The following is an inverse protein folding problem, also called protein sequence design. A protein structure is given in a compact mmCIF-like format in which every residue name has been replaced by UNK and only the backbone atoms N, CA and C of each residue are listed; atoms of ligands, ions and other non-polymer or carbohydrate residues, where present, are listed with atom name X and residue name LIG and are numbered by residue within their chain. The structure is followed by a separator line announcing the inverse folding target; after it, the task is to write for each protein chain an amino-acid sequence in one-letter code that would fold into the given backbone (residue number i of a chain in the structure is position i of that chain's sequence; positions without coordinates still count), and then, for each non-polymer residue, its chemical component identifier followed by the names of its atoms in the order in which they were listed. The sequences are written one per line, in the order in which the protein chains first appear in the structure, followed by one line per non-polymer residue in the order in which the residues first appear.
data_IF_215512417611
#
_entry.id   IF_215512417611
#
_cell.length_a   1.000
_cell.length_b   1.000
_cell.length_c   1.000
_cell.angle_alpha   90.00
_cell.angle_beta   90.00
_cell.angle_gamma   90.00
#
_symmetry.space_group_name_H-M   'P 1'
#
loop_
_entity.id
_entity.type
_entity.pdbx_description
1 polymer ?
#
# COMPACT_ATOMS: atom_id res chain seq x y z
N UNK A 1 2.35 -17.28 15.28
CA UNK A 1 0.93 -17.23 14.93
C UNK A 1 0.67 -16.72 13.69
N UNK A 2 1.27 -16.00 13.14
CA UNK A 2 0.89 -15.22 12.08
C UNK A 2 1.39 -16.65 10.60
N UNK A 3 2.49 -16.88 10.83
CA UNK A 3 2.87 -18.29 9.43
C UNK A 3 1.80 -18.90 9.94
N UNK A 4 1.28 -19.40 10.93
CA UNK A 4 0.15 -20.78 11.03
C UNK A 4 -1.18 -19.98 10.32
N UNK A 5 -1.90 -18.34 10.26
CA UNK A 5 -2.83 -18.23 9.54
C UNK A 5 -2.04 -17.77 8.17
N UNK A 6 -1.27 -17.74 7.88
CA UNK A 6 -1.22 -17.88 6.39
C UNK A 6 -1.17 -19.02 5.16
N UNK A 7 -0.55 -20.15 6.39
CA UNK A 7 -0.78 -21.54 6.05
C UNK A 7 -2.36 -21.86 6.00
N UNK A 8 -3.32 -21.39 6.80
CA UNK A 8 -4.63 -21.52 6.90
C UNK A 8 -5.38 -21.06 5.87
N UNK A 9 -5.18 -19.81 5.77
CA UNK A 9 -5.97 -18.46 4.62
C UNK A 9 -5.13 -18.93 3.14
N UNK A 10 -3.81 -19.87 3.13
CA UNK A 10 -3.31 -19.75 1.79
C UNK A 10 -4.34 -19.79 0.76
N UNK A 11 -5.42 -20.96 0.55
CA UNK A 11 -6.57 -21.36 -0.47
C UNK A 11 -7.60 -20.51 -0.46
N UNK A 12 -7.72 -19.26 0.53
CA UNK A 12 -8.45 -18.76 0.39
C UNK A 12 -8.42 -17.32 -0.88
N UNK A 13 -9.29 -17.10 -1.94
CA UNK A 13 -9.62 -16.31 -2.66
C UNK A 13 -10.26 -14.62 -2.94
N UNK A 14 -11.13 -14.50 -2.06
CA UNK A 14 -11.64 -13.68 -1.81
C UNK A 14 -10.82 -12.34 -1.69
N UNK A 15 -10.34 -12.64 -0.67
CA UNK A 15 -9.88 -11.35 0.09
C UNK A 15 -7.83 -11.81 0.46
N UNK A 16 -7.04 -10.70 -0.05
CA UNK A 16 -5.83 -10.96 0.53
C UNK A 16 -5.61 -9.51 1.64
N UNK A 17 -5.16 -10.30 2.72
CA UNK A 17 -4.91 -9.27 3.62
C UNK A 17 -3.11 -9.10 3.95
N UNK A 18 -2.63 -7.62 3.81
CA UNK A 18 -1.37 -7.45 3.60
C UNK A 18 -0.83 -6.91 5.02
N UNK A 19 -0.30 -7.20 5.92
CA UNK A 19 0.45 -6.81 7.13
C UNK A 19 2.03 -6.48 7.41
N UNK A 20 2.12 -5.23 7.07
CA UNK A 20 3.18 -4.50 6.70
C UNK A 20 3.82 -4.14 8.33
N UNK A 21 4.66 -5.00 8.99
CA UNK A 21 4.99 -5.22 9.63
C UNK A 21 6.76 -4.83 10.15
N UNK A 22 7.45 -3.52 11.00
CA UNK A 22 8.53 -2.80 10.76
C UNK A 22 8.78 -2.78 8.71
N UNK A 23 7.57 -1.71 8.81
CA UNK A 23 7.87 -1.80 7.23
C UNK A 23 8.30 -0.41 7.26
N UNK A 24 9.13 0.25 6.14
CA UNK A 24 9.69 1.70 5.47
C UNK A 24 10.13 1.73 4.18
N UNK A 25 9.10 2.44 3.64
CA UNK A 25 9.34 2.12 1.96
C UNK A 25 10.57 2.97 1.37
N UNK A 26 11.30 4.02 2.04
CA UNK A 26 12.45 4.04 1.81
C UNK A 26 13.53 3.05 1.80
N UNK A 27 13.21 1.92 2.18
CA UNK A 27 14.48 0.61 2.94
C UNK A 27 14.28 -0.42 1.66
N UNK A 28 12.75 -0.36 1.87
CA UNK A 28 12.05 -1.36 0.63
C UNK A 28 12.77 -0.99 -0.74
N UNK A 29 12.79 0.48 -1.29
CA UNK A 29 13.72 0.95 -2.79
C UNK A 29 14.77 0.50 -2.19
N UNK A 30 15.53 0.95 -1.52
CA UNK A 30 16.80 1.02 -1.40
C UNK A 30 17.44 -0.74 -1.96
N UNK A 31 16.39 -1.62 -1.27
CA UNK A 31 16.44 -3.29 -1.44
C UNK A 31 16.07 -3.69 -2.42
N UNK A 32 15.30 -2.75 -3.04
CA UNK A 32 14.67 -3.24 -4.29
C UNK A 32 15.80 -3.04 -5.52
N UNK A 33 17.21 -1.78 -5.55
CA UNK A 33 17.91 -1.40 -6.17
C UNK A 33 18.84 -2.25 -6.20
N UNK A 34 19.45 -2.77 -4.88
CA UNK A 34 20.42 -3.93 -4.68
C UNK A 34 20.06 -5.12 -4.52
N UNK A 35 19.06 -5.64 -5.20
CA UNK A 35 18.53 -6.91 -5.64
C UNK A 35 18.85 -6.61 -7.29
N UNK A 36 18.46 -5.89 -8.01
CA UNK A 36 18.85 -5.48 -9.33
C UNK A 36 19.95 -5.42 -9.25
N UNK A 37 21.10 -4.76 -8.68
CA UNK A 37 22.24 -4.59 -8.77
C UNK A 37 23.09 -6.20 -8.56
N UNK A 38 22.58 -6.78 -7.65
CA UNK A 38 23.05 -8.18 -7.92
C UNK A 38 22.52 -9.38 -8.74
N UNK A 39 21.21 -8.90 -9.49
CA UNK A 39 20.80 -9.72 -10.46
C UNK A 39 21.78 -9.39 -11.98
N UNK A 40 22.48 -8.44 -11.87
CA UNK A 40 22.81 -7.40 -13.04
C UNK A 40 21.98 -7.26 -14.17
N UNK A 41 20.72 -6.84 -13.97
CA UNK A 41 19.54 -6.02 -14.79
C UNK A 41 19.77 -4.73 -14.82
N UNK A 42 19.18 -3.92 -15.63
CA UNK A 42 18.91 -2.72 -16.17
C UNK A 42 18.28 -2.36 -14.72
N UNK A 43 18.72 -0.72 -14.59
CA UNK A 43 17.55 -0.26 -13.39
C UNK A 43 16.45 0.76 -14.47
N UNK A 44 15.56 -0.31 -14.17
CA UNK A 44 14.17 0.73 -14.80
C UNK A 44 12.72 0.91 -13.63
N UNK A 45 11.90 1.42 -14.25
CA UNK A 45 10.74 1.44 -13.04
C UNK A 45 10.13 0.18 -12.66
N UNK A 46 10.26 -0.71 -14.41
CA UNK A 46 9.65 -1.35 -14.13
C UNK A 46 10.39 -2.77 -13.16
N UNK A 47 11.45 -2.67 -13.33
CA UNK A 47 12.83 -3.44 -12.66
C UNK A 47 12.50 -3.27 -10.78
N UNK A 48 12.37 -1.85 -10.60
CA UNK A 48 11.89 -1.21 -9.23
C UNK A 48 10.78 -2.21 -8.79
N UNK A 49 10.01 -2.25 -9.41
CA UNK A 49 8.38 -2.74 -9.52
C UNK A 49 8.65 -4.08 -9.13
N UNK A 50 9.55 -4.81 -9.92
CA UNK A 50 9.60 -6.55 -9.99
C UNK A 50 9.85 -6.43 -8.53
N UNK A 51 10.94 -5.54 -8.20
CA UNK A 51 11.63 -6.23 -6.52
C UNK A 51 11.35 -5.55 -5.38
N UNK A 52 10.16 -5.07 -5.26
CA UNK A 52 9.70 -4.74 -4.68
C UNK A 52 8.86 -5.65 -3.98
N UNK A 53 8.42 -5.46 -1.94
CA UNK A 53 8.08 -6.00 -1.25
C UNK A 53 6.91 -6.45 -1.67
N UNK A 54 5.94 -5.35 -2.92
CA UNK A 54 4.56 -5.45 -2.80
C UNK A 54 4.60 -6.12 -4.63
N UNK A 55 5.73 -6.32 -5.32
CA UNK A 55 5.63 -7.03 -6.50
C UNK A 55 4.67 -8.06 -7.09
N UNK A 56 3.70 -8.65 -6.23
CA UNK A 56 2.96 -9.26 -6.88
C UNK A 56 1.70 -8.97 -6.24
N UNK A 57 1.30 -7.56 -5.77
CA UNK A 57 0.02 -7.15 -5.03
C UNK A 57 -0.18 -5.87 -6.01
N UNK A 58 -1.02 -5.27 -6.68
CA UNK A 58 -1.38 -3.73 -6.95
C UNK A 58 -1.46 -3.02 -6.57
N UNK A 59 -1.18 -1.69 -7.13
CA UNK A 59 -0.92 -0.61 -6.17
C UNK A 59 -2.39 -0.33 -5.36
N UNK A 60 -1.95 0.68 -4.40
CA UNK A 60 -3.61 1.09 -3.74
C UNK A 60 -4.18 2.08 -4.34
N UNK A 61 -5.61 1.59 -4.42
CA UNK A 61 -6.36 2.95 -5.11
C UNK A 61 -6.67 3.83 -3.98
N UNK A 62 -7.00 3.73 -2.67
CA UNK A 62 -7.42 4.23 -1.83
C UNK A 62 -6.25 4.08 -0.56
N UNK A 63 -5.67 5.07 -0.06
CA UNK A 63 -5.12 4.87 1.63
C UNK A 63 -5.58 5.45 2.56
N UNK A 64 -6.35 5.07 3.22
CA UNK A 64 -6.93 5.93 4.84
C UNK A 64 -5.91 6.24 5.75
N UNK A 65 -5.71 7.12 6.29
CA UNK A 65 -4.90 7.21 7.44
C UNK A 65 -5.62 8.03 8.37
N UNK A 66 -6.01 7.37 9.63
CA UNK A 66 -6.05 7.40 10.59
C UNK A 66 -5.24 8.51 11.63
N UNK A 67 -5.63 8.92 12.72
CA UNK A 67 -4.63 9.37 13.79
C UNK A 67 -4.67 10.70 13.84
N UNK A 68 -5.44 11.62 13.03
CA UNK A 68 -5.40 13.67 13.06
C UNK A 68 -4.10 13.26 12.40
N UNK A 69 -3.47 12.80 11.75
CA UNK A 69 -1.60 12.84 10.57
C UNK A 69 -1.86 13.47 9.52
N UNK A 70 -1.34 14.32 9.19
CA UNK A 70 -1.31 14.61 7.03
C UNK A 70 -0.37 14.39 6.37
N UNK A 71 0.60 12.96 7.02
CA UNK A 71 1.80 12.64 6.53
C UNK A 71 1.76 11.15 6.37
N UNK A 72 2.58 10.60 4.91
CA UNK A 72 2.57 9.18 4.78
C UNK A 72 3.50 8.39 6.05
N UNK A 73 4.29 8.75 6.74
CA UNK A 73 5.13 8.54 7.71
C UNK A 73 6.23 7.13 7.18
N UNK A 74 6.86 7.22 5.78
CA UNK A 74 7.75 6.26 5.24
C UNK A 74 6.63 5.27 4.77
N UNK A 75 5.18 5.50 4.94
CA UNK A 75 4.72 4.25 4.52
C UNK A 75 4.28 3.79 2.97
N UNK A 76 4.14 2.98 2.10
CA UNK A 76 3.98 2.90 0.53
C UNK A 76 4.19 4.03 -0.56
N UNK A 77 5.68 4.53 -0.42
CA UNK A 77 6.10 5.85 -1.18
C UNK A 77 5.74 5.92 -2.32
N UNK A 78 6.73 4.78 -2.66
CA UNK A 78 6.17 4.25 -4.42
C UNK A 78 4.97 3.78 -4.89
N UNK A 79 4.34 2.98 -4.27
CA UNK A 79 2.81 2.54 -4.39
C UNK A 79 2.10 3.05 -4.50
N UNK A 80 2.11 4.06 -3.55
CA UNK A 80 0.71 5.50 -3.25
C UNK A 80 0.56 6.61 -3.93
N UNK A 81 1.73 6.69 -5.18
CA UNK A 81 2.05 7.64 -6.03
C UNK A 81 0.80 8.14 -6.73
N UNK A 82 0.03 7.33 -7.09
CA UNK A 82 -1.49 7.57 -7.67
C UNK A 82 -2.72 7.38 -6.48
N UNK A 83 -2.75 7.16 -5.39
CA UNK A 83 -3.10 6.68 -4.69
C UNK A 83 -4.67 8.03 -3.69
N UNK A 84 -5.45 7.91 -4.02
CA UNK A 84 -6.22 8.91 -2.94
C UNK A 84 -5.94 8.68 -2.10
N UNK A 85 -5.85 9.86 -0.94
CA UNK A 85 -5.26 9.63 0.49
C UNK A 85 -6.26 10.65 1.29
N UNK A 86 -6.89 9.56 2.16
CA UNK A 86 -7.97 10.20 3.12
C UNK A 86 -7.30 10.59 4.28
N UNK A 87 -7.52 11.72 5.03
CA UNK A 87 -6.69 11.39 6.70
C UNK A 87 -8.20 11.56 7.59
N UNK A 88 -8.02 11.04 8.52
CA UNK A 88 -8.77 10.80 9.25
C UNK A 88 -8.57 11.08 10.47
N UNK A 89 -9.23 12.03 11.28
CA UNK A 89 -8.74 12.51 12.63
C UNK A 89 -9.29 11.59 13.97
N UNK A 90 -9.86 10.89 13.89
CA UNK A 90 -10.20 9.77 14.43
C UNK A 90 -9.14 8.31 14.46
N UNK A 91 -8.25 8.05 15.75
CA UNK A 91 -8.18 7.25 16.13
C UNK A 91 -8.30 5.49 15.54
N UNK A 92 -7.33 4.82 14.93
CA UNK A 92 -8.00 3.64 14.67
C UNK A 92 -9.11 2.56 15.46
N UNK A 93 -9.08 2.82 16.93
CA UNK A 93 -10.00 1.76 17.36
C UNK A 93 -11.22 2.49 17.60
N UNK A 94 -11.52 3.98 17.12
CA UNK A 94 -12.64 4.65 16.90
C UNK A 94 -13.13 4.87 15.69
N UNK A 95 -11.93 4.18 14.79
CA UNK A 95 -12.87 3.97 13.26
C UNK A 95 -13.90 3.12 13.02
N UNK A 96 -14.92 3.88 12.32
CA UNK A 96 -16.14 2.75 12.27
C UNK A 96 -16.29 2.29 10.81
N UNK A 97 -17.70 0.81 10.94
CA UNK A 97 -17.71 0.64 9.59
C UNK A 97 -18.16 1.73 8.98
N UNK A 98 -19.12 2.97 9.23
CA UNK A 98 -19.90 3.82 8.80
C UNK A 98 -19.24 5.14 8.42
N UNK A 99 -17.62 4.80 9.21
CA UNK A 99 -16.78 6.34 8.37
C UNK A 99 -16.16 5.61 7.30
N UNK A 100 -15.66 4.25 7.39
CA UNK A 100 -15.01 3.24 5.96
C UNK A 100 -16.53 3.66 4.96
N UNK A 101 -17.65 3.19 5.24
CA UNK A 101 -18.26 3.75 4.35
C UNK A 101 -18.47 5.35 3.48
N UNK A 102 -18.44 6.06 4.19
CA UNK A 102 -18.46 7.39 4.21
C UNK A 102 -17.23 7.39 2.90
N UNK A 103 -16.21 7.34 3.68
CA UNK A 103 -14.79 7.58 2.98
C UNK A 103 -14.78 6.51 1.01
N UNK A 104 -15.54 5.61 0.88
CA UNK A 104 -15.95 4.90 -0.34
C UNK A 104 -16.67 5.26 -1.18
N UNK A 105 -17.98 6.00 -0.47
CA UNK A 105 -18.75 6.55 -1.42
C UNK A 105 -17.91 7.80 -1.78
N UNK A 106 -16.94 8.94 -0.88
CA UNK A 106 -16.74 10.04 -1.60
C UNK A 106 -15.79 9.68 -2.41
N UNK A 107 -14.61 8.40 -2.53
CA UNK A 107 -13.94 8.02 -3.38
C UNK A 107 -14.60 7.23 -4.60
N UNK A 108 -15.55 6.72 -4.68
CA UNK A 108 -16.19 6.15 -5.79
C UNK A 108 -16.50 7.29 -6.54
N UNK A 109 -16.89 8.75 -6.66
CA UNK A 109 -17.51 10.05 -6.73
C UNK A 109 -16.14 11.11 -7.42
N UNK A 110 -14.80 10.51 -6.89
CA UNK A 110 -13.71 11.01 -8.03
C UNK A 110 -13.48 10.99 -9.23
N UNK A 111 -13.37 11.85 -9.55
CA UNK A 111 -12.65 11.65 -10.80
C UNK A 111 -11.32 11.43 -10.94
N UNK A 112 -10.43 9.99 -11.09
CA UNK A 112 -9.02 10.27 -11.06
C UNK A 112 -8.47 10.25 -12.56
N UNK A 113 -7.53 11.09 -12.40
CA UNK A 113 -7.02 11.15 -13.99
C UNK A 113 -5.53 10.89 -13.51
N UNK A 114 -5.03 9.20 -13.95
CA UNK A 114 -3.37 9.10 -13.48
C UNK A 114 -2.62 9.60 -14.52
N UNK A 115 -2.45 11.42 -14.41
CA UNK A 115 -1.49 11.48 -14.79
C UNK A 115 -1.70 11.85 -16.53
N UNK A 116 -2.86 11.86 -17.17
CA UNK A 116 -3.46 12.17 -18.57
C UNK A 116 -4.22 13.70 -18.24
N UNK A 117 -3.41 14.37 -18.78
CA UNK A 117 -4.73 15.63 -18.97
C UNK A 117 -5.94 15.58 -19.28
#
# INVERSE_FOLDING_TARGET
ILNNSEKTTANNKKLQINLALNYGSRNEIVNAINLIKKKKVSLTLRNIEKNLYTSNIPDPDLLIRTGNTHRLSNFLLWQAAYSEIFFVKKLWPDFTVSDYYKILNNFRNLKRNFGAL
#
